data_IF_155485537563
#
_entry.id   IF_155485537563
#
_cell.length_a   1.000
_cell.length_b   1.000
_cell.length_c   1.000
_cell.angle_alpha   90.00
_cell.angle_beta   90.00
_cell.angle_gamma   90.00
#
_symmetry.space_group_name_H-M   'P 1'
#
loop_
_entity.id
_entity.type
_entity.pdbx_description
1 polymer ?
#
# COMPACT_ATOMS: atom_id res chain seq x y z
N UNK A 1 8.36 23.65 8.71
CA UNK A 1 7.21 22.66 9.28
C UNK A 1 6.53 21.43 7.82
N UNK A 2 6.42 21.78 6.87
CA UNK A 2 6.58 21.06 5.87
C UNK A 2 7.57 20.06 5.79
N UNK A 3 8.85 19.73 6.15
CA UNK A 3 9.85 18.65 6.30
C UNK A 3 9.62 17.75 7.47
N UNK A 4 9.02 18.07 8.61
CA UNK A 4 8.69 17.48 9.54
C UNK A 4 7.25 16.77 9.17
N UNK A 5 6.71 16.91 8.28
CA UNK A 5 5.25 16.46 7.93
C UNK A 5 5.62 15.09 6.49
N UNK A 6 6.51 15.79 6.15
CA UNK A 6 7.60 15.00 4.94
C UNK A 6 8.01 13.38 5.44
N UNK A 7 9.03 14.16 6.40
CA UNK A 7 9.98 13.09 7.53
C UNK A 7 8.86 12.07 7.88
N UNK A 8 7.57 12.42 8.49
CA UNK A 8 6.51 11.62 9.17
C UNK A 8 6.11 10.69 7.99
N UNK A 9 5.58 11.20 7.26
CA UNK A 9 4.94 10.39 6.11
C UNK A 9 6.29 9.65 5.35
N UNK A 10 7.26 9.78 5.30
CA UNK A 10 8.14 9.14 5.19
C UNK A 10 8.59 7.66 6.06
N UNK A 11 8.44 8.21 7.37
CA UNK A 11 9.03 7.09 8.13
C UNK A 11 7.78 6.13 8.19
N UNK A 12 6.22 6.44 8.24
CA UNK A 12 5.09 5.95 8.56
C UNK A 12 5.49 4.88 7.01
N UNK A 13 5.27 5.67 5.46
CA UNK A 13 5.29 4.76 4.86
C UNK A 13 5.96 3.82 4.65
N UNK A 14 7.30 3.79 4.79
CA UNK A 14 8.36 3.06 5.36
C UNK A 14 8.50 2.06 6.12
N UNK A 15 7.69 2.27 7.22
CA UNK A 15 7.48 1.08 8.24
C UNK A 15 6.13 0.25 7.77
N UNK A 16 5.21 0.81 6.99
CA UNK A 16 3.87 0.09 6.25
C UNK A 16 4.98 -0.89 5.00
N UNK A 17 5.40 -0.88 4.51
CA UNK A 17 5.78 -1.13 3.62
C UNK A 17 5.92 -2.70 3.57
N UNK A 18 6.84 -2.90 4.86
CA UNK A 18 6.72 -4.72 5.11
C UNK A 18 5.59 -5.23 5.50
N UNK A 19 4.63 -4.66 6.23
CA UNK A 19 3.29 -5.46 6.47
C UNK A 19 2.70 -5.71 5.16
N UNK A 20 2.48 -4.68 4.07
CA UNK A 20 1.88 -4.33 3.13
C UNK A 20 2.33 -5.94 2.10
N UNK A 21 4.01 -5.99 2.46
CA UNK A 21 4.59 -6.81 1.19
C UNK A 21 4.44 -8.46 1.91
N UNK A 22 4.25 -8.68 3.53
CA UNK A 22 3.84 -9.77 3.94
C UNK A 22 2.43 -9.84 4.04
N UNK A 23 1.40 -9.29 4.10
CA UNK A 23 0.08 -9.58 4.35
C UNK A 23 -0.28 -9.76 2.03
N UNK A 24 0.10 -9.04 1.46
CA UNK A 24 0.04 -9.66 -0.05
C UNK A 24 0.70 -10.78 -0.46
N UNK A 25 1.51 -10.69 -0.11
CA UNK A 25 2.33 -12.64 -0.02
C UNK A 25 1.00 -13.52 0.47
N UNK A 26 0.65 -13.09 1.63
CA UNK A 26 -0.43 -14.28 1.75
C UNK A 26 -1.20 -14.52 1.50
N UNK A 27 -2.06 -13.28 1.43
CA UNK A 27 -3.18 -13.46 0.42
C UNK A 27 -2.43 -13.80 -0.91
N UNK A 28 -1.77 -13.34 -1.74
CA UNK A 28 -1.69 -14.22 -2.87
C UNK A 28 -1.71 -15.66 -2.58
N UNK A 29 -0.77 -16.24 -1.72
CA UNK A 29 -0.73 -17.92 -1.73
C UNK A 29 -2.34 -17.83 -1.29
N UNK A 30 -3.09 -17.75 -0.56
CA UNK A 30 -4.49 -18.03 -0.46
C UNK A 30 -5.61 -18.08 -2.15
N UNK A 31 -5.32 -16.73 -2.80
CA UNK A 31 -5.13 -16.81 -4.26
C UNK A 31 -5.30 -18.00 -4.69
N UNK A 32 -3.73 -18.36 -4.53
CA UNK A 32 -3.14 -19.42 -5.62
C UNK A 32 -3.81 -20.82 -5.22
N UNK A 33 -4.58 -21.09 -4.22
CA UNK A 33 -5.28 -22.49 -4.04
C UNK A 33 -7.20 -22.46 -4.57
N UNK A 34 -7.34 -21.33 -4.84
CA UNK A 34 -8.82 -21.52 -5.29
C UNK A 34 -8.51 -21.65 -6.72
N UNK A 35 -10.02 -22.28 -6.87
CA UNK A 35 -10.15 -22.25 -8.50
C UNK A 35 -10.41 -21.07 -9.52
N UNK A 36 -10.24 -21.55 -10.88
CA UNK A 36 -9.92 -20.58 -11.48
C UNK A 36 -11.23 -19.54 -12.00
N UNK A 37 -12.21 -19.31 -11.27
CA UNK A 37 -13.31 -19.09 -11.14
C UNK A 37 -13.43 -17.92 -10.13
N UNK A 38 -13.14 -18.50 -9.08
CA UNK A 38 -12.94 -18.03 -7.38
C UNK A 38 -11.81 -17.16 -7.51
N UNK A 39 -10.57 -17.17 -8.21
CA UNK A 39 -9.16 -16.48 -8.62
C UNK A 39 -9.45 -15.18 -9.08
N UNK A 40 -10.44 -15.39 -10.47
CA UNK A 40 -10.76 -13.98 -11.11
C UNK A 40 -11.34 -12.75 -9.84
N UNK A 41 -12.32 -13.71 -9.10
CA UNK A 41 -13.17 -12.98 -8.11
C UNK A 41 -12.29 -12.09 -6.83
N UNK A 42 -11.25 -13.45 -6.86
CA UNK A 42 -10.46 -12.17 -5.17
C UNK A 42 -9.71 -11.32 -5.75
N UNK A 43 -8.82 -11.58 -6.81
CA UNK A 43 -7.68 -10.68 -7.47
C UNK A 43 -8.90 -9.26 -7.92
N UNK A 44 -9.79 -9.58 -8.44
CA UNK A 44 -10.61 -7.91 -8.79
C UNK A 44 -11.36 -7.26 -7.16
N UNK A 45 -11.96 -8.31 -6.25
CA UNK A 45 -11.70 -7.77 -5.18
C UNK A 45 -10.38 -7.05 -4.27
N UNK A 46 -9.55 -7.35 -4.39
CA UNK A 46 -8.41 -7.14 -3.96
C UNK A 46 -7.59 -5.59 -4.98
N UNK A 47 -8.25 -5.92 -5.98
CA UNK A 47 -8.01 -4.59 -6.86
C UNK A 47 -9.54 -3.04 -6.48
N UNK A 48 -10.95 -3.74 -5.97
CA UNK A 48 -11.88 -2.81 -5.18
C UNK A 48 -11.12 -2.10 -4.28
N UNK A 49 -10.16 -2.89 -3.05
CA UNK A 49 -10.56 -2.75 -1.88
C UNK A 49 -9.12 -1.69 -1.89
N UNK A 50 -8.38 -1.49 -2.83
CA UNK A 50 -8.11 -0.03 -3.58
C UNK A 50 -8.88 1.50 -3.15
N UNK A 51 -10.16 1.14 -3.85
CA UNK A 51 -11.08 2.11 -3.63
C UNK A 51 -12.21 2.70 -3.18
N UNK A 52 -13.12 1.04 -2.17
CA UNK A 52 -13.65 1.59 -1.61
C UNK A 52 -13.25 1.46 0.03
N UNK A 53 -12.71 0.52 0.89
CA UNK A 53 -12.10 0.47 2.06
C UNK A 53 -10.75 -0.15 1.84
N UNK A 54 -9.44 0.77 2.51
CA UNK A 54 -8.44 0.11 2.34
C UNK A 54 -8.24 -0.84 3.64
N UNK A 55 -8.44 -2.21 3.72
CA UNK A 55 -8.56 -3.16 4.88
C UNK A 55 -7.51 -4.26 4.57
N UNK A 56 -7.31 -4.42 3.43
CA UNK A 56 -6.71 -5.76 2.63
C UNK A 56 -5.07 -5.17 2.09
N UNK A 57 -4.33 -6.36 1.43
CA UNK A 57 -3.29 -6.53 1.56
C UNK A 57 -2.90 -5.08 -0.06
N UNK A 58 -3.29 -5.26 -0.72
CA UNK A 58 -3.14 -3.95 -1.52
C UNK A 58 -3.26 -2.81 -1.18
N UNK A 59 -4.01 -2.20 -0.72
CA UNK A 59 -4.63 -1.19 -0.06
C UNK A 59 -3.51 -0.43 0.60
N UNK A 60 -2.76 -1.43 1.45
CA UNK A 60 -1.47 -1.22 2.39
C UNK A 60 -0.66 -0.81 1.60
N UNK A 61 -0.36 -1.18 0.78
CA UNK A 61 1.25 -1.69 -0.10
C UNK A 61 0.95 -0.13 -1.00
N UNK A 62 -0.28 0.55 -1.30
CA UNK A 62 -0.44 1.17 -1.90
C UNK A 62 -0.31 2.52 -1.47
N UNK A 63 -1.04 2.90 0.28
CA UNK A 63 -1.47 4.01 0.93
C UNK A 63 0.54 3.85 1.50
N UNK A 64 1.40 3.08 1.81
CA UNK A 64 2.85 2.94 2.02
C UNK A 64 3.29 3.78 0.77
N UNK A 65 3.26 3.41 -0.42
CA UNK A 65 3.75 4.01 -1.55
C UNK A 65 3.36 5.79 -1.51
N UNK A 66 2.18 5.67 -1.76
CA UNK A 66 1.45 7.21 -1.19
C UNK A 66 2.56 7.83 0.01
N UNK A 67 2.68 7.38 0.80
CA UNK A 67 3.19 7.91 1.61
C UNK A 67 4.94 8.45 1.48
N UNK A 68 5.21 7.43 1.09
CA UNK A 68 6.74 7.43 0.37
C UNK A 68 6.81 8.58 -0.77
N UNK A 69 5.95 8.62 -1.37
CA UNK A 69 5.77 9.06 -3.16
C UNK A 69 5.33 10.95 -2.23
N UNK A 70 4.51 11.10 -1.66
CA UNK A 70 4.06 12.30 -1.04
C UNK A 70 5.34 13.22 0.08
N UNK A 71 5.71 12.39 0.74
CA UNK A 71 6.70 12.56 1.51
C UNK A 71 7.91 12.85 1.25
N UNK A 72 8.68 12.47 0.09
CA UNK A 72 9.38 12.83 -0.78
C UNK A 72 9.33 14.27 -1.63
N UNK A 73 8.23 14.44 -2.05
CA UNK A 73 7.75 15.41 -2.84
C UNK A 73 7.86 16.38 -1.78
N UNK A 74 7.21 16.40 -0.36
CA UNK A 74 6.83 17.12 0.26
C UNK A 74 8.25 17.74 1.13
N UNK A 75 9.50 16.77 0.80
CA UNK A 75 10.87 17.42 1.62
C UNK A 75 11.39 18.21 -0.03
N UNK A 76 11.31 16.99 -1.23
CA UNK A 76 11.71 17.82 -1.99
C UNK A 76 11.64 19.53 -2.33
N UNK A 77 10.32 20.04 -2.30
CA UNK A 77 9.55 21.02 -2.75
C UNK A 77 9.90 22.15 -1.86
N UNK A 78 10.17 21.57 -0.44
CA UNK A 78 10.62 22.66 0.62
C UNK A 78 12.15 23.42 0.45
N UNK A 79 13.21 22.58 -0.55
CA UNK A 79 14.52 22.82 -0.89
C UNK A 79 14.77 22.84 -2.09
N UNK A 80 13.61 23.88 -2.86
CA UNK A 80 13.24 24.19 -4.10
C UNK A 80 12.98 25.64 -4.01
#
# INVERSE_FOLDING_TARGET
MTTAVGITLLVVGIALLPFGVIYFKDSWKEIKELSPSAKKTAIFLEILDLFTAPIGSTSLLFLSLIFIIGGIGLVFLEFL
#
